data_IF_708323362029
#
_entry.id   IF_708323362029
#
_cell.length_a   1.000
_cell.length_b   1.000
_cell.length_c   1.000
_cell.angle_alpha   90.00
_cell.angle_beta   90.00
_cell.angle_gamma   90.00
#
_symmetry.space_group_name_H-M   'P 1'
#
loop_
_entity.id
_entity.type
_entity.pdbx_description
1 polymer ?
#
# COMPACT_ATOMS: atom_id res chain seq x y z
N UNK A 1 -0.99 0.60 -16.45
CA UNK A 1 -1.80 1.71 -17.10
C UNK A 1 -1.13 2.66 -17.97
N UNK A 2 0.14 2.76 -18.41
CA UNK A 2 0.25 3.33 -19.75
C UNK A 2 1.21 1.98 -20.70
N UNK A 3 0.95 0.92 -20.00
CA UNK A 3 1.61 -0.23 -20.89
C UNK A 3 3.17 -0.26 -21.08
N UNK A 4 3.65 -1.68 -21.88
CA UNK A 4 4.94 -1.45 -21.61
C UNK A 4 5.76 -0.21 -22.80
N UNK A 5 4.98 0.11 -23.15
CA UNK A 5 6.17 1.18 -24.05
C UNK A 5 6.28 2.86 -23.93
N UNK A 6 4.68 2.87 -22.71
CA UNK A 6 4.32 4.11 -22.13
C UNK A 6 5.15 4.10 -20.38
N UNK A 7 5.68 2.92 -19.91
CA UNK A 7 5.75 3.49 -18.09
C UNK A 7 6.98 4.13 -18.48
N UNK A 8 8.12 3.69 -18.94
CA UNK A 8 9.51 4.59 -19.06
C UNK A 8 9.29 6.20 -19.69
N UNK A 9 8.49 6.48 -20.77
CA UNK A 9 8.28 7.59 -21.02
C UNK A 9 7.56 8.67 -19.40
N UNK A 10 6.66 7.53 -18.84
CA UNK A 10 6.26 8.68 -18.02
C UNK A 10 7.31 8.85 -16.47
N UNK A 11 8.19 7.47 -16.24
CA UNK A 11 9.23 8.04 -15.88
C UNK A 11 10.18 8.89 -16.01
N UNK A 12 10.43 8.95 -17.35
CA UNK A 12 11.75 9.91 -17.74
C UNK A 12 10.87 11.61 -17.57
N UNK A 13 9.60 11.47 -17.64
CA UNK A 13 8.98 12.87 -17.42
C UNK A 13 8.87 12.92 -16.31
N UNK A 14 8.19 11.99 -15.11
CA UNK A 14 8.46 12.36 -13.86
C UNK A 14 10.17 13.06 -12.80
N UNK A 15 11.04 11.99 -13.04
CA UNK A 15 12.27 12.04 -12.88
C UNK A 15 13.14 13.27 -12.33
N UNK A 16 12.58 14.51 -13.20
CA UNK A 16 12.96 15.63 -12.51
C UNK A 16 12.32 16.28 -11.67
N UNK A 17 11.13 15.92 -11.50
CA UNK A 17 10.06 16.17 -9.91
C UNK A 17 10.58 15.52 -8.86
N UNK A 18 11.25 14.40 -9.03
CA UNK A 18 11.22 13.30 -7.40
C UNK A 18 12.38 14.56 -6.39
N UNK A 19 12.04 14.77 -5.43
CA UNK A 19 12.91 15.42 -4.56
C UNK A 19 14.07 14.34 -4.09
N UNK A 20 13.92 12.48 -4.23
CA UNK A 20 14.95 11.98 -4.22
C UNK A 20 14.02 10.08 -3.44
N UNK A 21 14.96 9.55 -3.67
CA UNK A 21 14.16 8.03 -2.97
C UNK A 21 15.09 7.69 -1.97
N UNK A 22 14.20 7.67 -1.12
CA UNK A 22 14.57 7.09 0.42
C UNK A 22 14.92 5.68 0.27
N UNK A 23 15.81 5.31 1.16
CA UNK A 23 16.10 3.92 1.64
C UNK A 23 14.74 2.98 2.22
N UNK A 24 14.30 3.45 2.71
CA UNK A 24 12.41 3.40 3.40
C UNK A 24 11.15 3.97 3.20
N UNK A 25 10.22 3.27 3.73
CA UNK A 25 9.31 4.09 3.17
C UNK A 25 9.27 5.19 4.67
N UNK A 26 9.37 4.83 5.55
CA UNK A 26 9.14 5.67 6.82
C UNK A 26 10.28 7.25 6.76
N UNK A 27 11.33 6.67 6.35
CA UNK A 27 12.56 8.02 5.74
C UNK A 27 11.41 9.12 4.97
N UNK A 28 10.96 8.16 3.63
CA UNK A 28 10.16 9.15 2.49
C UNK A 28 9.05 10.09 3.70
N UNK A 29 8.06 9.25 4.25
CA UNK A 29 7.15 9.77 4.63
C UNK A 29 7.30 10.74 6.01
N UNK A 30 8.56 10.86 6.53
CA UNK A 30 9.33 11.78 7.23
C UNK A 30 9.57 12.97 6.91
N UNK A 31 10.24 12.97 5.48
CA UNK A 31 10.20 14.41 5.13
C UNK A 31 8.70 15.15 4.57
N UNK A 32 7.78 13.85 4.17
CA UNK A 32 6.21 14.60 3.62
C UNK A 32 5.73 15.24 4.95
N UNK A 33 5.80 14.74 5.98
CA UNK A 33 4.99 15.35 7.56
C UNK A 33 6.06 16.86 8.19
N UNK A 34 7.69 16.54 7.84
CA UNK A 34 8.29 17.59 8.00
C UNK A 34 8.00 19.02 7.13
N UNK A 35 7.81 18.78 5.85
CA UNK A 35 7.03 19.67 4.99
C UNK A 35 8.35 19.85 4.07
N UNK A 36 9.12 19.08 3.86
CA UNK A 36 10.52 19.46 3.08
C UNK A 36 9.99 18.53 1.83
N UNK A 37 9.12 17.91 1.59
CA UNK A 37 8.30 16.89 0.30
C UNK A 37 7.08 17.44 0.09
N UNK A 38 6.33 18.05 -0.28
CA UNK A 38 4.84 18.21 -0.43
C UNK A 38 3.82 17.24 -1.44
N UNK A 39 4.80 16.04 -1.93
CA UNK A 39 3.71 15.01 -1.81
C UNK A 39 4.87 13.61 -1.83
N UNK A 40 4.17 12.61 -0.97
CA UNK A 40 5.05 11.40 -1.11
C UNK A 40 4.12 10.18 -1.51
N UNK A 41 4.63 9.23 -1.69
CA UNK A 41 3.98 8.01 -2.15
C UNK A 41 4.00 7.18 -0.90
N UNK A 42 2.20 7.03 -0.74
CA UNK A 42 2.39 6.05 0.29
C UNK A 42 0.87 5.30 -0.02
N UNK A 43 0.08 4.88 1.01
CA UNK A 43 -0.92 4.25 1.15
C UNK A 43 -2.44 5.22 1.32
N UNK A 44 -3.26 4.71 0.54
CA UNK A 44 -4.46 5.70 0.58
C UNK A 44 -5.01 5.53 2.03
N UNK A 45 -4.57 4.41 3.16
CA UNK A 45 -4.96 4.53 4.07
C UNK A 45 -4.58 5.77 5.25
N UNK A 46 -3.12 6.13 4.93
CA UNK A 46 -2.46 6.93 5.28
C UNK A 46 -2.57 8.30 6.61
N UNK A 47 -3.94 9.14 6.04
CA UNK A 47 -4.34 10.26 6.56
C UNK A 47 -5.18 9.73 8.00
N UNK A 48 -5.48 8.40 7.39
CA UNK A 48 -6.72 7.62 8.85
C UNK A 48 -5.21 7.83 10.47
N UNK A 49 -4.24 7.96 10.16
CA UNK A 49 -3.19 7.63 11.37
C UNK A 49 -3.52 8.76 11.90
N UNK A 50 -3.25 10.55 10.98
CA UNK A 50 -3.05 11.86 11.80
C UNK A 50 -4.23 11.87 12.06
N UNK A 51 -5.45 11.48 11.49
CA UNK A 51 -6.87 12.03 11.66
C UNK A 51 -6.99 11.12 14.01
N UNK A 52 -6.66 9.60 13.30
CA UNK A 52 -7.10 8.74 14.72
C UNK A 52 -6.14 9.66 16.11
N UNK A 53 -4.98 9.36 15.53
CA UNK A 53 -3.80 9.71 16.49
C UNK A 53 -3.10 11.23 17.25
N UNK A 54 -3.58 11.80 15.98
CA UNK A 54 -2.94 13.52 15.82
C UNK A 54 -3.62 14.34 15.57
N UNK A 55 -4.89 14.05 15.38
CA UNK A 55 -6.28 14.61 15.74
C UNK A 55 -6.39 16.00 14.65
N UNK A 56 -5.61 15.77 13.21
CA UNK A 56 -5.48 16.54 12.29
C UNK A 56 -5.70 15.69 11.13
N UNK A 57 -6.42 16.91 9.92
CA UNK A 57 -6.86 16.66 8.55
C UNK A 57 -5.65 17.06 7.80
N UNK A 58 -4.76 17.68 8.39
CA UNK A 58 -3.81 18.68 7.17
C UNK A 58 -3.60 17.72 6.31
N UNK A 59 -3.21 15.66 6.56
CA UNK A 59 -2.80 15.07 5.34
C UNK A 59 -3.79 14.55 4.82
N UNK A 60 -4.07 14.20 3.52
CA UNK A 60 -4.86 13.62 2.54
C UNK A 60 -4.45 13.00 1.23
N UNK A 61 -5.24 11.95 1.07
CA UNK A 61 -4.62 11.68 -0.25
C UNK A 61 -4.57 12.35 -1.87
N UNK A 62 -3.95 11.69 -2.83
CA UNK A 62 -3.82 12.57 -3.86
C UNK A 62 -4.30 11.41 -4.64
N UNK A 63 -5.38 10.48 -5.40
CA UNK A 63 -5.80 9.91 -6.24
C UNK A 63 -5.88 9.72 -7.63
N UNK A 64 -5.22 9.42 -8.17
CA UNK A 64 -4.73 9.85 -9.70
C UNK A 64 -5.63 9.20 -10.63
N UNK A 65 -6.35 9.75 -11.49
CA UNK A 65 -7.48 8.81 -12.64
C UNK A 65 -8.28 7.47 -11.53
N UNK A 66 -8.48 8.13 -10.79
CA UNK A 66 -9.29 7.60 -9.78
C UNK A 66 -9.21 5.80 -9.76
N UNK A 67 -7.64 5.34 -9.76
CA UNK A 67 -7.33 4.15 -9.69
C UNK A 67 -5.81 3.71 -9.00
N UNK A 68 -6.08 3.38 -8.24
CA UNK A 68 -5.11 2.39 -7.63
C UNK A 68 -4.53 1.02 -7.86
N UNK A 69 -3.43 0.27 -7.03
CA UNK A 69 -2.28 -0.75 -6.68
C UNK A 69 -3.18 -1.29 -5.65
N UNK A 70 -3.63 -2.11 -5.41
CA UNK A 70 -4.43 -3.02 -4.28
C UNK A 70 -2.85 -3.66 -3.79
N UNK A 71 -2.23 -3.80 -2.68
CA UNK A 71 -1.47 -4.81 -1.83
C UNK A 71 -2.70 -5.46 -1.05
N UNK A 72 -2.14 -6.81 -0.96
CA UNK A 72 -3.30 -7.97 -0.02
C UNK A 72 -2.02 -9.00 0.81
N UNK A 73 -2.08 -8.66 2.18
CA UNK A 73 -1.26 -9.32 2.82
C UNK A 73 -1.96 -10.99 3.15
N UNK A 74 -0.81 -11.73 2.99
CA UNK A 74 -1.77 -13.36 3.32
C UNK A 74 -0.71 -14.11 4.37
N UNK A 75 -1.42 -14.63 5.05
CA UNK A 75 -1.22 -15.92 6.08
C UNK A 75 -1.22 -17.04 5.53
N UNK A 76 0.11 -17.86 5.54
CA UNK A 76 -0.43 -19.65 5.60
C UNK A 76 0.46 -20.21 6.59
N UNK A 77 -0.08 -21.18 6.39
CA UNK A 77 0.98 -22.89 6.97
C UNK A 77 1.81 -23.11 6.04
N UNK A 78 2.67 -23.32 7.13
CA UNK A 78 4.61 -23.71 6.54
C UNK A 78 4.37 -25.05 5.92
N UNK A 79 4.82 -25.68 4.39
CA UNK A 79 4.36 -26.90 4.35
C UNK A 79 5.76 -27.54 5.20
N UNK A 80 5.48 -28.77 5.79
CA UNK A 80 6.02 -29.77 6.39
C UNK A 80 5.80 -29.60 8.03
N UNK A 81 4.82 -28.70 8.44
CA UNK A 81 4.67 -28.11 10.00
C UNK A 81 4.28 -29.27 10.27
N UNK A 82 4.55 -29.35 11.83
CA UNK A 82 4.11 -30.50 12.61
C UNK A 82 2.67 -29.99 13.35
N UNK A 83 2.64 -29.31 13.78
CA UNK A 83 1.87 -28.15 14.24
C UNK A 83 0.82 -27.87 13.21
N UNK A 84 0.06 -28.37 12.07
CA UNK A 84 -1.12 -28.16 11.48
C UNK A 84 -2.72 -27.43 12.33
N UNK A 85 -2.82 -28.44 13.29
CA UNK A 85 -3.96 -27.88 13.93
C UNK A 85 -4.08 -26.88 14.44
N UNK A 86 -2.76 -26.07 15.27
CA UNK A 86 -2.68 -25.34 16.06
C UNK A 86 -2.44 -23.97 14.93
N UNK A 87 -1.72 -24.23 14.17
CA UNK A 87 -1.65 -22.83 12.79
C UNK A 87 -2.79 -22.99 12.12
N UNK A 88 -4.14 -23.76 11.94
CA UNK A 88 -5.48 -23.55 11.41
C UNK A 88 -5.94 -22.55 12.59
N UNK A 89 -5.96 -22.76 13.32
CA UNK A 89 -7.00 -22.06 14.78
C UNK A 89 -6.40 -20.84 14.54
N UNK A 90 -4.99 -20.27 14.40
CA UNK A 90 -4.02 -19.27 14.15
C UNK A 90 -4.44 -18.09 12.81
N UNK A 91 -5.01 -19.04 11.95
CA UNK A 91 -5.95 -18.55 10.36
C UNK A 91 -6.77 -18.34 10.95
N UNK A 92 -7.74 -19.00 11.22
CA UNK A 92 -9.00 -19.18 11.46
C UNK A 92 -9.51 -17.50 12.52
N UNK A 93 -8.62 -17.48 13.74
CA UNK A 93 -8.30 -16.18 14.53
C UNK A 93 -7.93 -14.75 13.69
N UNK A 94 -7.33 -15.16 12.54
CA UNK A 94 -6.92 -14.02 11.26
C UNK A 94 -7.76 -13.50 11.04
N UNK A 95 -8.84 -14.24 10.50
CA UNK A 95 -10.12 -14.15 9.74
C UNK A 95 -11.25 -13.48 10.25
N UNK A 96 -11.09 -13.60 12.18
CA UNK A 96 -12.28 -13.53 12.71
C UNK A 96 -12.87 -12.17 12.55
N UNK A 97 -13.85 -12.16 13.04
CA UNK A 97 -14.84 -10.44 13.15
C UNK A 97 -13.46 -9.03 14.39
N UNK A 98 -13.27 -10.59 14.99
CA UNK A 98 -12.61 -9.54 16.51
C UNK A 98 -11.43 -9.46 16.15
N UNK A 99 -10.43 -10.15 15.47
CA UNK A 99 -9.12 -9.96 14.80
C UNK A 99 -9.27 -8.67 14.06
N UNK A 100 -10.11 -9.09 13.03
CA UNK A 100 -10.28 -7.87 11.73
C UNK A 100 -10.77 -6.55 12.37
N UNK A 101 -11.33 -6.45 13.77
CA UNK A 101 -11.48 -5.00 14.35
C UNK A 101 -10.44 -4.57 14.31
N UNK A 102 -9.35 -5.06 15.02
CA UNK A 102 -8.05 -4.47 14.98
C UNK A 102 -7.20 -3.89 14.27
N UNK A 103 -7.32 -4.41 13.04
CA UNK A 103 -6.25 -4.42 12.04
C UNK A 103 -6.12 -3.03 11.29
N UNK A 104 -7.32 -2.31 11.26
CA UNK A 104 -7.89 -0.53 10.95
C UNK A 104 -6.57 -0.13 11.43
N UNK A 105 -6.95 0.20 13.08
CA UNK A 105 -5.85 1.00 13.90
C UNK A 105 -4.66 0.32 13.99
N UNK A 106 -4.12 -0.69 13.62
CA UNK A 106 -2.56 -1.38 14.19
C UNK A 106 -1.91 -1.39 13.17
N UNK A 107 -3.24 -1.87 12.23
CA UNK A 107 -2.20 -1.98 10.21
C UNK A 107 -2.26 -0.74 9.16
N UNK A 108 -3.30 0.05 9.88
CA UNK A 108 -3.63 0.95 9.01
C UNK A 108 -4.11 0.45 7.52
N UNK A 109 -4.69 -0.99 7.42
CA UNK A 109 -5.26 -1.67 6.39
C UNK A 109 -6.95 -1.97 6.89
N UNK A 110 -6.90 -2.29 5.45
CA UNK A 110 -9.04 -2.24 5.30
C UNK A 110 -9.54 -3.85 5.77
N UNK A 111 -9.59 -3.97 6.50
CA UNK A 111 -10.36 -5.59 7.21
C UNK A 111 -11.34 -6.14 6.04
N UNK A 112 -10.88 -7.66 6.08
CA UNK A 112 -11.19 -8.50 5.05
C UNK A 112 -12.66 -8.78 5.40
N UNK A 113 -12.78 -9.04 6.75
CA UNK A 113 -13.97 -9.75 7.26
C UNK A 113 -15.10 -8.40 6.97
N UNK A 114 -16.30 -9.08 6.45
CA UNK A 114 -17.06 -7.74 6.10
C UNK A 114 -18.35 -7.27 7.25
N UNK A 115 -17.87 -7.90 8.07
CA UNK A 115 -18.31 -7.54 9.83
C UNK A 115 -17.57 -6.95 10.71
N UNK A 116 -16.31 -6.57 10.13
CA UNK A 116 -15.49 -6.20 11.24
C UNK A 116 -16.22 -4.12 10.78
N UNK A 117 -15.57 -3.88 12.20
CA UNK A 117 -15.95 -2.08 12.19
C UNK A 117 -14.41 -1.58 11.54
N UNK A 118 -15.31 -0.85 10.42
CA UNK A 118 -13.82 0.47 9.98
C UNK A 118 -14.43 1.48 10.77
N UNK A 119 -13.05 2.35 11.66
CA UNK A 119 -13.07 3.39 12.78
C UNK A 119 -13.22 4.91 11.65
N UNK A 120 -13.90 5.19 12.15
CA UNK A 120 -14.54 6.70 11.77
C UNK A 120 -13.45 7.86 10.97
N UNK A 121 -12.19 7.62 11.38
CA UNK A 121 -10.97 7.96 10.69
C UNK A 121 -10.97 7.29 9.25
N UNK A 122 -10.97 6.58 8.79
CA UNK A 122 -11.34 5.65 7.60
C UNK A 122 -11.93 6.44 6.50
N UNK A 123 -13.43 7.19 7.24
CA UNK A 123 -14.56 7.55 6.02
C UNK A 123 -13.54 9.13 5.28
N UNK A 124 -12.88 9.81 6.36
CA UNK A 124 -11.96 10.76 5.32
C UNK A 124 -10.77 10.69 4.79
N UNK A 125 -10.95 9.07 4.46
CA UNK A 125 -9.87 8.59 3.47
C UNK A 125 -10.51 8.73 2.08
N UNK A 126 -9.62 9.31 1.28
CA UNK A 126 -10.14 8.68 -0.42
C UNK A 126 -9.85 7.72 -0.71
N UNK A 127 -10.17 7.00 -0.94
CA UNK A 127 -10.47 5.61 -2.24
C UNK A 127 -10.59 6.06 -3.51
N UNK A 128 -9.65 4.82 -4.58
CA UNK A 128 -9.64 4.66 -5.66
C UNK A 128 -10.98 3.70 -6.27
N UNK A 129 -11.62 3.96 -6.71
CA UNK A 129 -13.02 3.13 -7.47
C UNK A 129 -12.54 1.99 -7.95
N UNK A 130 -11.51 2.00 -8.81
CA UNK A 130 -10.99 0.97 -9.50
C UNK A 130 -9.62 0.93 -8.68
N UNK A 131 -9.48 -0.71 -8.93
CA UNK A 131 -8.32 -1.58 -8.22
C UNK A 131 -7.30 -1.91 -9.72
N UNK A 132 -6.14 -1.75 -9.73
CA UNK A 132 -5.41 -2.13 -10.96
C UNK A 132 -4.98 -3.47 -10.50
N UNK A 133 -5.42 -4.33 -11.54
CA UNK A 133 -4.59 -5.86 -11.22
C UNK A 133 -3.99 -5.85 -12.44
N UNK A 134 -2.80 -6.45 -11.99
CA UNK A 134 -1.52 -7.37 -12.65
C UNK A 134 -2.00 -8.63 -13.03
N UNK A 135 -1.47 -9.00 -13.91
CA UNK A 135 -1.43 -10.41 -14.41
C UNK A 135 0.03 -10.69 -13.66
N UNK A 136 -0.14 -11.64 -12.25
CA UNK A 136 1.19 -12.21 -11.40
C UNK A 136 2.22 -12.92 -12.19
N UNK A 137 1.62 -13.44 -13.58
CA UNK A 137 2.80 -14.72 -14.32
C UNK A 137 3.80 -13.54 -14.99
N UNK A 138 2.71 -12.43 -15.65
CA UNK A 138 3.63 -11.46 -16.39
C UNK A 138 4.41 -11.00 -15.85
N UNK A 139 4.33 -10.16 -14.13
CA UNK A 139 5.28 -9.89 -13.56
C UNK A 139 6.22 -10.72 -13.17
N UNK A 140 6.14 -11.81 -12.35
CA UNK A 140 7.25 -12.52 -12.20
C UNK A 140 7.93 -12.31 -13.19
N UNK A 141 7.39 -12.53 -14.72
CA UNK A 141 8.58 -13.03 -16.19
C UNK A 141 9.44 -11.92 -16.23
N UNK A 142 8.70 -11.02 -15.93
CA UNK A 142 9.47 -9.02 -16.48
C UNK A 142 9.91 -8.47 -15.81
N UNK A 143 9.98 -8.77 -14.37
CA UNK A 143 9.95 -7.86 -12.94
C UNK A 143 11.57 -7.72 -13.01
N UNK A 144 12.32 -8.09 -13.26
CA UNK A 144 14.10 -7.82 -13.53
C UNK A 144 14.39 -7.35 -14.53
N UNK A 145 13.83 -7.40 -15.55
CA UNK A 145 14.09 -6.32 -16.60
C UNK A 145 13.12 -4.87 -17.24
N UNK A 146 12.06 -4.95 -16.28
CA UNK A 146 11.70 -3.84 -16.24
C UNK A 146 11.96 -3.09 -14.88
N UNK A 147 12.42 -3.42 -13.48
CA UNK A 147 13.22 -3.06 -12.66
C UNK A 147 14.63 -2.31 -13.15
N UNK A 148 15.30 -3.23 -13.82
CA UNK A 148 16.83 -2.73 -13.92
C UNK A 148 16.30 -1.34 -15.29
N UNK A 149 15.38 -1.24 -16.45
CA UNK A 149 14.94 -0.48 -16.96
C UNK A 149 14.26 0.96 -16.60
N UNK A 150 13.97 0.83 -15.36
CA UNK A 150 13.31 1.85 -14.53
C UNK A 150 14.72 2.41 -13.74
N UNK A 151 15.68 1.52 -13.13
CA UNK A 151 16.74 1.91 -12.35
C UNK A 151 17.74 2.79 -13.42
N UNK A 152 17.31 2.51 -14.59
CA UNK A 152 18.44 3.35 -15.83
C UNK A 152 17.75 4.82 -15.63
N UNK A 153 16.52 5.12 -15.67
CA UNK A 153 16.50 6.54 -16.36
C UNK A 153 16.28 6.86 -14.61
N UNK A 154 16.25 6.76 -13.57
CA UNK A 154 16.56 6.88 -11.90
C UNK A 154 17.87 7.48 -11.74
N UNK A 155 18.62 6.60 -12.34
CA UNK A 155 20.12 7.34 -12.13
C UNK A 155 20.73 8.61 -12.20
#
# INVERSE_FOLDING_TARGET
YFGEDGFLDYWRRLSPNILTFTATWSEGYGLYTQGEAPIVLSYDTSPAYHIAFEETERYRNLILSDSAYAQVEYAGLVAGSDRREDAGLVIDYLVSQEFQNQVPLNQFMYPINPNASLPEAFDETARASEIINLDVGRVAENFDEWLGAWEEIMR
#
